data_IF_112566692762
#
_entry.id   IF_112566692762
#
_cell.length_a   1.000
_cell.length_b   1.000
_cell.length_c   1.000
_cell.angle_alpha   90.00
_cell.angle_beta   90.00
_cell.angle_gamma   90.00
#
_symmetry.space_group_name_H-M   'P 1'
#
loop_
_entity.id
_entity.type
_entity.pdbx_description
1 polymer ?
#
# COMPACT_ATOMS: atom_id res chain seq x y z
N UNK A 1 -11.28 9.46 -15.08
CA UNK A 1 -11.90 8.86 -13.76
C UNK A 1 -13.50 8.71 -13.87
N UNK A 2 -13.81 7.71 -14.02
CA UNK A 2 -15.49 8.01 -13.85
C UNK A 2 -15.47 6.40 -12.66
N UNK A 3 -14.83 7.12 -11.11
CA UNK A 3 -15.13 6.11 -10.18
C UNK A 3 -16.77 6.25 -9.39
N UNK A 4 -17.53 5.13 -10.31
CA UNK A 4 -19.05 4.81 -10.35
C UNK A 4 -18.81 4.27 -8.61
N UNK A 5 -19.06 5.25 -7.22
CA UNK A 5 -19.15 4.61 -6.28
C UNK A 5 -20.97 4.64 -5.73
N UNK A 6 -21.14 3.48 -5.62
CA UNK A 6 -22.58 3.27 -5.41
C UNK A 6 -22.59 2.99 -4.15
N UNK A 7 -23.70 3.89 -2.92
CA UNK A 7 -24.26 4.25 -1.39
C UNK A 7 -24.22 2.94 -0.85
N UNK A 8 -23.93 1.47 -1.67
CA UNK A 8 -23.99 0.02 -1.31
C UNK A 8 -22.24 -0.65 -1.93
N UNK A 9 -21.94 0.27 -2.70
CA UNK A 9 -21.30 -0.12 -3.95
C UNK A 9 -19.92 -0.43 -3.95
N UNK A 10 -19.36 -1.76 -4.63
CA UNK A 10 -17.64 -2.13 -4.49
C UNK A 10 -17.32 -0.86 -5.61
N UNK A 11 -15.96 -0.53 -5.50
CA UNK A 11 -14.94 0.25 -6.39
C UNK A 11 -15.12 -0.04 -7.90
N UNK A 12 -15.80 -0.10 -8.29
CA UNK A 12 -15.46 -0.30 -9.94
C UNK A 12 -14.62 0.49 -10.99
N UNK A 13 -13.46 -0.69 -11.43
CA UNK A 13 -12.25 0.52 -12.45
C UNK A 13 -13.44 -0.58 -13.73
N UNK A 14 -13.15 0.94 -14.62
CA UNK A 14 -13.39 0.82 -16.17
C UNK A 14 -12.70 1.46 -16.96
N UNK A 15 -13.15 0.64 -18.12
CA UNK A 15 -11.64 1.64 -19.46
C UNK A 15 -10.45 1.40 -19.24
N UNK A 16 -9.52 2.43 -19.40
CA UNK A 16 -8.56 2.34 -19.32
C UNK A 16 -7.70 2.05 -18.05
N UNK A 17 -8.14 2.83 -17.08
CA UNK A 17 -7.73 2.34 -15.30
C UNK A 17 -7.93 0.56 -15.56
N UNK A 18 -9.09 0.45 -15.67
CA UNK A 18 -9.23 -0.89 -15.47
C UNK A 18 -7.85 -2.35 -16.25
N UNK A 19 -7.98 -2.04 -17.53
CA UNK A 19 -6.50 -1.93 -18.16
C UNK A 19 -5.02 -1.94 -17.64
N UNK A 20 -4.97 -0.88 -17.16
CA UNK A 20 -3.60 -0.82 -16.26
C UNK A 20 -3.41 -1.10 -14.56
N UNK A 21 -5.07 -1.37 -14.16
CA UNK A 21 -4.87 -1.94 -12.97
C UNK A 21 -4.74 -3.74 -13.43
N UNK A 22 -5.37 -4.54 -14.45
CA UNK A 22 -4.74 -5.67 -14.47
C UNK A 22 -3.26 -5.79 -15.33
N UNK A 23 -3.07 -5.06 -15.95
CA UNK A 23 -1.47 -5.10 -16.40
C UNK A 23 -0.20 -5.04 -14.87
N UNK A 24 -1.16 -4.05 -13.97
CA UNK A 24 0.10 -4.05 -13.07
C UNK A 24 0.17 -5.21 -11.71
N UNK A 25 -1.16 -6.17 -12.13
CA UNK A 25 -1.50 -7.25 -11.76
C UNK A 25 -0.79 -8.27 -12.11
N UNK A 26 -0.68 -8.41 -13.30
CA UNK A 26 0.19 -9.55 -14.36
C UNK A 26 1.84 -8.97 -14.17
N UNK A 27 2.28 -8.11 -14.22
CA UNK A 27 4.02 -7.93 -14.41
C UNK A 27 3.96 -7.35 -12.78
N UNK A 28 3.69 -8.46 -12.00
CA UNK A 28 4.36 -8.53 -10.45
C UNK A 28 5.57 -7.86 -10.71
N UNK A 29 5.45 -6.90 -10.14
CA UNK A 29 7.30 -5.98 -9.91
C UNK A 29 6.94 -5.61 -8.29
N UNK A 30 7.82 -5.83 -7.64
CA UNK A 30 7.69 -5.58 -6.11
C UNK A 30 8.18 -4.13 -6.16
N UNK A 31 7.54 -3.19 -5.69
CA UNK A 31 7.67 -1.90 -5.98
C UNK A 31 8.81 -1.64 -4.54
N UNK A 32 10.55 -1.06 -4.77
CA UNK A 32 11.01 -1.27 -4.06
C UNK A 32 11.12 -0.55 -2.72
N UNK A 33 10.23 0.71 -3.17
CA UNK A 33 9.84 1.94 -1.63
C UNK A 33 8.88 0.93 -0.65
N UNK A 34 8.11 -0.13 -0.92
CA UNK A 34 7.49 -0.75 -0.34
C UNK A 34 8.49 -2.01 0.15
N UNK A 35 8.85 -2.25 -0.85
CA UNK A 35 9.64 -3.61 0.23
C UNK A 35 10.88 -2.75 1.69
N UNK A 36 11.39 -1.44 0.73
CA UNK A 36 12.03 -0.77 1.80
C UNK A 36 11.57 -0.32 3.50
N UNK A 37 9.90 0.18 3.02
CA UNK A 37 8.74 0.34 3.64
C UNK A 37 8.47 -0.79 4.95
N UNK A 38 8.98 -2.11 4.39
CA UNK A 38 8.57 -3.18 5.35
C UNK A 38 9.92 -3.57 6.08
N UNK A 39 10.81 -3.59 5.72
CA UNK A 39 12.12 -3.64 6.13
C UNK A 39 11.85 -3.34 7.47
N UNK A 40 11.79 -1.40 7.13
CA UNK A 40 11.93 -0.25 8.03
C UNK A 40 10.72 -1.28 9.19
N UNK A 41 9.21 -1.68 8.71
CA UNK A 41 8.21 -1.84 9.85
C UNK A 41 8.81 -3.03 10.81
N UNK A 42 9.33 -4.35 9.79
CA UNK A 42 10.05 -5.16 10.67
C UNK A 42 10.92 -4.88 11.74
N UNK A 43 11.99 -4.49 11.45
CA UNK A 43 12.69 -3.83 12.34
C UNK A 43 11.89 -2.87 13.68
N UNK A 44 11.18 -1.74 13.72
CA UNK A 44 10.48 -1.40 14.56
C UNK A 44 9.84 -2.28 15.19
N UNK A 45 8.91 -3.01 14.66
CA UNK A 45 8.05 -4.09 15.27
C UNK A 45 9.13 -5.32 16.20
N UNK A 46 10.34 -5.36 15.79
CA UNK A 46 11.44 -5.97 17.01
C UNK A 46 11.92 -5.72 18.06
N UNK A 47 11.94 -4.20 18.01
CA UNK A 47 12.19 -3.07 18.80
C UNK A 47 11.02 -3.42 19.72
N UNK A 48 10.38 -3.20 19.52
CA UNK A 48 8.73 -2.79 20.36
C UNK A 48 8.84 -4.25 20.82
N UNK A 49 8.96 -5.25 20.17
CA UNK A 49 8.57 -7.01 20.80
C UNK A 49 10.18 -7.22 22.16
N UNK A 50 10.96 -6.22 21.97
CA UNK A 50 12.14 -6.02 22.60
C UNK A 50 11.81 -4.50 24.38
N UNK A 51 10.57 -4.23 23.97
CA UNK A 51 10.12 -3.63 25.14
C UNK A 51 10.69 -1.85 24.64
N UNK A 52 11.13 -1.61 23.57
CA UNK A 52 11.54 -0.64 23.26
C UNK A 52 10.62 0.22 22.67
N UNK A 53 10.39 2.10 23.48
CA UNK A 53 9.88 3.11 22.96
C UNK A 53 9.98 3.19 21.22
N UNK A 54 9.36 3.09 20.59
CA UNK A 54 9.03 3.57 19.03
C UNK A 54 8.78 5.07 18.75
N UNK A 55 8.98 6.42 18.74
CA UNK A 55 8.53 7.24 18.67
C UNK A 55 8.65 7.51 16.53
N UNK A 56 7.41 7.82 15.96
CA UNK A 56 6.89 7.98 15.15
C UNK A 56 7.40 9.57 14.75
N UNK A 57 8.58 10.03 14.31
CA UNK A 57 8.57 11.56 13.74
C UNK A 57 7.11 12.05 12.70
N UNK A 58 6.50 13.07 13.32
CA UNK A 58 5.79 13.68 12.48
C UNK A 58 6.42 14.39 11.44
N UNK A 59 5.70 13.70 10.18
CA UNK A 59 6.61 14.54 9.12
C UNK A 59 5.81 15.99 8.31
N UNK A 60 6.31 16.81 8.93
CA UNK A 60 6.16 18.33 8.73
C UNK A 60 6.89 18.80 7.44
#
# INVERSE_FOLDING_TARGET
MAIKSSIFGRVELSGKDAARFVQQINEDKANLLAVAALARGREIAKKINKGEMFKLKPNV
#
